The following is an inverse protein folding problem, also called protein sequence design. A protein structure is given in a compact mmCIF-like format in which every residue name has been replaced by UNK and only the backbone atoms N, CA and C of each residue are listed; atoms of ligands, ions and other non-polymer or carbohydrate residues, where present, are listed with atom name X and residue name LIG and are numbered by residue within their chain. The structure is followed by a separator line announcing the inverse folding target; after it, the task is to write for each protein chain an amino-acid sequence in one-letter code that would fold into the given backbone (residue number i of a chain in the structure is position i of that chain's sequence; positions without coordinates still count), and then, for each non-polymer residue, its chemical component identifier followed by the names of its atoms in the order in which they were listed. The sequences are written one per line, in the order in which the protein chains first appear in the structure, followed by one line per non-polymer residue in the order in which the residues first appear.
data_IF_510006641987
#
_entry.id   IF_510006641987
#
_cell.length_a   1.000
_cell.length_b   1.000
_cell.length_c   1.000
_cell.angle_alpha   90.00
_cell.angle_beta   90.00
_cell.angle_gamma   90.00
#
_symmetry.space_group_name_H-M   'P 1'
#
loop_
_entity.id
_entity.type
_entity.pdbx_description
1 polymer ?
#
# COMPACT_ATOMS: atom_id res chain seq x y z
N UNK A 1 -1.42 -3.40 10.08
CA UNK A 1 -0.13 -3.48 10.81
C UNK A 1 0.96 -4.74 9.98
N UNK A 2 -0.20 -5.29 9.24
CA UNK A 2 0.33 -6.47 8.25
C UNK A 2 2.24 -6.22 7.93
N UNK A 3 3.10 -4.81 7.25
CA UNK A 3 4.03 -4.94 6.99
C UNK A 3 5.00 -5.52 8.11
N UNK A 4 4.80 -4.07 9.09
CA UNK A 4 6.25 -4.42 9.68
C UNK A 4 5.65 -5.38 11.31
N UNK A 5 4.47 -5.82 11.67
CA UNK A 5 4.08 -6.27 12.71
C UNK A 5 3.34 -7.44 12.57
N UNK A 6 3.09 -7.81 11.71
CA UNK A 6 1.63 -8.85 11.32
C UNK A 6 2.60 -10.04 9.93
N UNK A 7 1.29 -10.64 9.82
CA UNK A 7 2.18 -12.38 9.24
C UNK A 7 2.77 -11.84 7.77
N UNK A 8 2.91 -10.68 7.28
CA UNK A 8 4.12 -10.21 6.18
C UNK A 8 5.58 -10.30 6.81
N UNK A 9 5.72 -9.49 7.70
CA UNK A 9 7.18 -9.46 8.82
C UNK A 9 7.31 -11.04 8.98
N UNK A 10 6.39 -11.59 9.58
CA UNK A 10 6.67 -13.21 10.24
C UNK A 10 6.79 -13.91 9.44
N UNK A 11 6.53 -14.20 7.92
CA UNK A 11 6.84 -15.33 6.79
C UNK A 11 7.74 -14.89 5.99
N UNK A 12 7.50 -13.46 5.72
CA UNK A 12 8.64 -13.16 4.55
C UNK A 12 9.58 -11.70 5.08
N UNK A 13 9.75 -11.88 6.02
CA UNK A 13 10.92 -10.56 6.39
C UNK A 13 12.49 -11.07 5.90
N UNK A 14 12.89 -12.59 5.72
CA UNK A 14 13.38 -13.14 5.12
C UNK A 14 13.78 -13.50 3.77
N UNK A 15 13.05 -13.16 3.27
CA UNK A 15 12.74 -13.39 1.80
C UNK A 15 13.27 -12.13 0.93
N UNK A 16 14.31 -12.14 -0.07
CA UNK A 16 15.30 -11.15 -0.53
C UNK A 16 13.87 -10.59 -1.11
N UNK A 17 13.97 -9.00 -1.03
CA UNK A 17 12.97 -8.36 -1.95
C UNK A 17 11.56 -7.85 -1.24
N UNK A 18 11.88 -8.48 0.25
CA UNK A 18 10.42 -8.05 1.18
C UNK A 18 10.58 -6.60 1.47
N UNK A 19 11.64 -5.80 2.07
CA UNK A 19 11.79 -4.74 1.47
C UNK A 19 10.84 -3.64 0.23
N UNK A 20 10.99 -4.61 -0.75
CA UNK A 20 10.14 -3.47 -1.88
C UNK A 20 8.54 -3.52 -1.61
N UNK A 21 7.84 -4.14 -0.72
CA UNK A 21 6.55 -3.71 -0.10
C UNK A 21 6.55 -2.97 0.98
N UNK A 22 7.33 -1.72 0.78
CA UNK A 22 7.30 -0.90 2.04
C UNK A 22 6.86 0.64 1.16
N UNK A 23 7.20 0.55 0.27
CA UNK A 23 7.31 1.63 -0.62
C UNK A 23 5.28 1.87 -0.82
N UNK A 24 4.80 0.64 -2.28
CA UNK A 24 3.64 0.52 -2.60
C UNK A 24 2.70 0.70 -1.41
N UNK A 25 2.95 -0.36 0.16
CA UNK A 25 2.10 -0.05 1.35
C UNK A 25 2.36 1.38 1.76
N UNK A 26 3.16 1.99 1.67
CA UNK A 26 3.08 3.84 2.41
C UNK A 26 2.04 4.20 1.59
N UNK A 27 2.67 4.16 -0.17
CA UNK A 27 1.50 4.86 -0.71
C UNK A 27 -0.12 4.27 -0.77
N UNK A 28 -0.84 3.25 0.18
CA UNK A 28 -2.15 3.15 -0.07
C UNK A 28 -2.65 3.74 1.14
N UNK A 29 -1.56 3.49 2.28
CA UNK A 29 -1.54 4.26 3.68
C UNK A 29 -1.52 5.89 3.48
N UNK A 30 -0.84 6.63 2.93
CA UNK A 30 -0.68 7.93 2.78
C UNK A 30 -1.83 8.50 2.05
N UNK A 31 -2.42 7.70 0.79
CA UNK A 31 -3.36 7.92 -0.15
C UNK A 31 -4.90 7.71 1.06
N UNK A 32 -4.82 6.80 1.48
CA UNK A 32 -6.08 6.96 2.48
C UNK A 32 -6.33 7.76 3.48
N UNK A 33 -5.20 8.21 4.16
CA UNK A 33 -5.13 9.24 5.06
C UNK A 33 -5.37 10.63 4.46
N UNK A 34 -5.16 10.75 3.24
CA UNK A 34 -5.49 11.93 2.43
C UNK A 34 -7.28 11.83 2.29
N UNK A 35 -7.48 11.45 1.66
CA UNK A 35 -8.90 10.66 1.67
C UNK A 35 -9.85 11.12 2.93
N UNK A 36 -9.66 10.59 4.40
CA UNK A 36 -10.24 10.81 5.55
C UNK A 36 -9.70 11.96 5.91
N UNK A 37 -8.60 12.76 5.47
CA UNK A 37 -8.93 14.59 6.10
C UNK A 37 -9.65 15.01 5.20
N UNK A 38 -9.72 14.86 4.02
CA UNK A 38 -10.71 15.10 3.06
C UNK A 38 -12.21 14.93 3.68
N UNK A 39 -12.78 13.74 3.74
CA UNK A 39 -13.80 13.26 4.60
C UNK A 39 -14.17 14.53 5.93
N UNK A 40 -13.02 14.26 6.98
CA UNK A 40 -13.25 15.36 8.23
C UNK A 40 -13.47 16.40 7.90
N UNK A 41 -12.72 17.01 7.27
CA UNK A 41 -12.97 18.83 6.99
C UNK A 41 -14.17 18.74 5.81
N UNK A 42 -14.87 18.10 5.58
CA UNK A 42 -16.38 18.27 4.71
C UNK A 42 -15.77 18.36 3.31
N UNK A 43 -14.39 18.47 2.95
CA UNK A 43 -14.47 18.72 1.56
C UNK A 43 -14.05 17.67 0.67
N UNK A 44 -15.51 17.44 0.83
CA UNK A 44 -16.09 15.94 -0.57
C UNK A 44 -16.33 16.65 -1.94
N UNK A 45 -16.57 17.97 -1.95
CA UNK A 45 -16.54 18.46 -3.10
C UNK A 45 -15.54 18.97 -3.84
N UNK A 46 -14.22 18.46 -3.67
CA UNK A 46 -13.25 18.98 -4.00
C UNK A 46 -12.63 17.15 -4.60
N UNK A 47 -13.69 17.19 -5.60
CA UNK A 47 -13.65 15.57 -6.27
C UNK A 47 -12.57 15.31 -6.86
N UNK A 48 -11.59 16.23 -7.59
CA UNK A 48 -10.34 16.51 -7.95
C UNK A 48 -9.31 15.34 -6.67
N UNK A 49 -9.13 16.07 -5.83
CA UNK A 49 -8.27 15.59 -4.47
C UNK A 49 -9.08 14.05 -4.21
N UNK A 50 -10.22 13.81 -4.24
CA UNK A 50 -10.65 12.85 -4.02
C UNK A 50 -10.36 11.61 -4.59
N UNK A 51 -10.49 12.10 -6.29
CA UNK A 51 -10.42 11.38 -7.60
C UNK A 51 -8.83 10.57 -7.28
N UNK A 52 -7.72 12.00 -6.71
CA UNK A 52 -6.28 11.06 -6.82
C UNK A 52 -6.03 10.85 -5.82
N UNK A 53 -6.81 10.64 -4.48
CA UNK A 53 -6.71 9.95 -3.10
C UNK A 53 -7.10 8.45 -3.79
N UNK A 54 -8.09 8.25 -4.59
CA UNK A 54 -8.16 6.90 -4.92
C UNK A 54 -7.39 6.52 -6.41
N UNK A 55 -6.92 7.08 -7.17
CA UNK A 55 -5.99 6.60 -8.14
C UNK A 55 -4.76 6.39 -7.18
N UNK A 56 -4.30 6.87 -6.29
CA UNK A 56 -3.15 6.95 -5.81
C UNK A 56 -3.02 5.28 -4.72
N UNK A 57 -3.64 5.04 -4.35
CA UNK A 57 -4.68 4.10 -3.12
C UNK A 57 -4.63 2.62 -4.32
N UNK A 58 -5.72 3.09 -5.53
CA UNK A 58 -4.75 1.66 -6.72
C UNK A 58 -3.87 1.59 -6.94
N UNK A 59 -2.83 2.52 -7.29
CA UNK A 59 -1.41 2.42 -7.99
C UNK A 59 -1.06 1.65 -6.54
N UNK A 60 -0.80 2.39 -5.48
CA UNK A 60 0.03 1.50 -4.58
C UNK A 60 -0.28 0.11 -4.05
N UNK A 61 -1.64 -0.11 -4.23
CA UNK A 61 -2.79 -1.21 -4.30
C UNK A 61 -1.88 -2.55 -5.43
N UNK A 62 -1.54 -1.68 -6.91
CA UNK A 62 -0.87 -2.82 -7.72
C UNK A 62 0.67 -2.72 -7.77
N UNK A 63 0.80 -2.14 -7.06
CA UNK A 63 2.43 -2.00 -6.53
C UNK A 63 2.77 -3.06 -5.51
N UNK A 64 1.72 -3.23 -4.72
CA UNK A 64 1.96 -4.21 -3.76
C UNK A 64 1.61 -5.55 -4.19
N UNK A 65 0.43 -5.73 -4.81
CA UNK A 65 0.18 -7.09 -5.60
C UNK A 65 1.45 -7.71 -6.30
N UNK A 66 2.45 -6.51 -7.65
CA UNK A 66 3.22 -7.06 -7.80
C UNK A 66 4.58 -7.62 -6.95
N UNK A 67 4.66 -6.64 -5.66
CA UNK A 67 5.64 -7.07 -5.10
C UNK A 67 5.55 -8.56 -4.39
N UNK A 68 4.12 -8.70 -3.86
CA UNK A 68 4.30 -10.09 -3.36
C UNK A 68 4.19 -11.25 -4.34
N UNK A 69 3.68 -10.94 -5.73
CA UNK A 69 3.99 -12.03 -6.58
C UNK A 69 5.57 -12.40 -7.33
N UNK A 70 6.19 -11.21 -6.91
CA UNK A 70 7.68 -11.34 -7.23
C UNK A 70 8.31 -12.27 -5.98
N UNK A 71 7.92 -11.75 -4.88
CA UNK A 71 7.77 -12.71 -3.22
C UNK A 71 7.49 -13.97 -3.74
N UNK A 72 6.80 -14.37 -3.81
CA UNK A 72 6.10 -15.71 -4.16
C UNK A 72 6.48 -16.65 -5.45
N UNK A 73 7.30 -15.66 -6.46
CA UNK A 73 8.19 -16.21 -7.29
C UNK A 73 9.86 -17.30 -6.81
N UNK A 74 9.88 -16.02 -5.66
CA UNK A 74 11.15 -16.23 -5.38
C UNK A 74 11.47 -17.41 -4.69
N UNK A 75 10.29 -17.58 -3.45
CA UNK A 75 10.64 -18.67 -2.46
C UNK A 75 10.01 -19.82 -2.58
N UNK A 76 9.72 -20.28 -4.26
CA UNK A 76 9.70 -21.44 -4.64
C UNK A 76 11.22 -21.78 -5.40
N UNK A 77 12.18 -21.07 -4.97
CA UNK A 77 13.24 -21.63 -5.76
C UNK A 77 14.54 -21.67 -3.85
#
# INVERSE_FOLDING_TARGET
KWYYEGDGQRSFSKVDNFSDLERPHAQVHDATRRLFALMRNNHLDDTEQVLQSIKDMERGSQGVFNCLDQLLANKKH
#
